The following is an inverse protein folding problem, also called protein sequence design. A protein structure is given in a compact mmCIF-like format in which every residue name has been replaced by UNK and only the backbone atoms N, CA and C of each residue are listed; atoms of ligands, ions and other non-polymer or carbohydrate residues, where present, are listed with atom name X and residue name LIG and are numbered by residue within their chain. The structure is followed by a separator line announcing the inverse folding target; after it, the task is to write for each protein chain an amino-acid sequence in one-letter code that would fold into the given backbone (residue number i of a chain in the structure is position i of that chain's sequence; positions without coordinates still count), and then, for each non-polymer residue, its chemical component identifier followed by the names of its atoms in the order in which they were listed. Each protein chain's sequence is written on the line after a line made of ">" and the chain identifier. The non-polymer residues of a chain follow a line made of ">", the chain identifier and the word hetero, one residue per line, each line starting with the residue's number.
data_IF_571088858418
#
_entry.id   IF_571088858418
#
_cell.length_a   1.000
_cell.length_b   1.000
_cell.length_c   1.000
_cell.angle_alpha   90.00
_cell.angle_beta   90.00
_cell.angle_gamma   90.00
#
_symmetry.space_group_name_H-M   'P 1'
#
loop_
_entity.id
_entity.type
_entity.pdbx_description
1 polymer ?
#
# COMPACT_ATOMS: atom_id res chain seq x y z
N UNK A 1 -6.21 -25.11 -4.13
CA UNK A 1 -6.18 -23.97 -5.08
C UNK A 1 -4.86 -24.83 -5.70
N UNK A 2 -5.61 -24.67 -7.23
CA UNK A 2 -4.79 -25.68 -8.32
C UNK A 2 -2.89 -25.50 -8.56
N UNK A 3 -2.25 -26.07 -8.92
CA UNK A 3 -0.92 -25.74 -9.29
C UNK A 3 -0.73 -24.44 -10.14
N UNK A 4 -1.87 -24.03 -11.17
CA UNK A 4 -1.66 -22.97 -11.89
C UNK A 4 -2.08 -21.42 -10.79
N UNK A 5 -2.80 -21.60 -9.97
CA UNK A 5 -3.15 -20.38 -8.80
C UNK A 5 -2.10 -20.42 -8.42
N UNK A 6 -1.77 -21.60 -7.66
CA UNK A 6 0.14 -21.87 -6.39
C UNK A 6 0.98 -20.73 -7.10
N UNK A 7 1.00 -21.11 -8.31
CA UNK A 7 2.43 -20.53 -9.73
C UNK A 7 2.49 -19.41 -9.68
N UNK A 8 1.13 -18.36 -9.50
CA UNK A 8 0.35 -17.17 -9.99
C UNK A 8 1.01 -16.05 -8.60
N UNK A 9 0.19 -17.23 -7.69
CA UNK A 9 0.30 -16.18 -6.04
C UNK A 9 1.65 -16.28 -5.43
N UNK A 10 2.54 -17.11 -5.84
CA UNK A 10 3.99 -17.26 -5.67
C UNK A 10 4.48 -15.58 -6.59
N UNK A 11 4.60 -15.76 -7.82
CA UNK A 11 4.76 -14.37 -8.35
C UNK A 11 4.42 -13.14 -8.10
N UNK A 12 3.08 -13.52 -7.26
CA UNK A 12 3.05 -12.09 -7.12
C UNK A 12 3.00 -11.73 -5.53
N UNK A 13 3.43 -12.26 -4.61
CA UNK A 13 3.65 -12.63 -3.26
C UNK A 13 5.46 -12.37 -3.11
N UNK A 14 5.88 -12.42 -4.27
CA UNK A 14 7.62 -12.09 -4.58
C UNK A 14 7.43 -10.70 -5.52
N UNK A 15 6.66 -10.70 -6.37
CA UNK A 15 6.67 -9.44 -6.93
C UNK A 15 6.43 -8.04 -5.79
N UNK A 16 5.20 -8.21 -4.64
CA UNK A 16 4.68 -7.47 -3.65
C UNK A 16 6.22 -7.09 -2.87
N UNK A 17 6.71 -8.20 -2.27
CA UNK A 17 7.77 -7.99 -1.70
C UNK A 17 9.02 -7.35 -2.13
N UNK A 18 9.31 -7.58 -3.36
CA UNK A 18 10.61 -6.79 -4.31
C UNK A 18 10.31 -5.59 -4.63
N UNK A 19 8.73 -5.15 -4.76
CA UNK A 19 8.51 -3.91 -5.29
C UNK A 19 8.67 -2.83 -4.11
N UNK A 20 8.21 -3.46 -2.89
CA UNK A 20 8.17 -2.55 -1.52
C UNK A 20 9.82 -2.53 -1.33
N UNK A 21 10.65 -3.63 -1.47
CA UNK A 21 12.19 -3.51 -0.74
C UNK A 21 12.56 -2.73 -1.91
N UNK A 22 12.69 -2.73 -3.18
CA UNK A 22 13.57 -1.65 -4.60
C UNK A 22 13.01 -1.14 -5.43
N UNK A 23 11.59 -1.18 -5.34
CA UNK A 23 11.04 -0.27 -6.12
C UNK A 23 10.13 -1.08 -7.32
N UNK A 24 9.42 -0.51 -8.07
CA UNK A 24 9.31 -1.14 -9.72
C UNK A 24 10.57 -1.41 -10.65
N UNK A 25 11.04 0.07 -11.03
CA UNK A 25 11.71 -0.06 -11.98
C UNK A 25 12.98 -0.90 -11.60
N UNK A 26 13.49 -0.94 -11.02
CA UNK A 26 14.65 -2.01 -10.32
C UNK A 26 14.40 -3.56 -10.08
N UNK A 27 12.98 -3.61 -10.06
CA UNK A 27 12.54 -4.89 -10.09
C UNK A 27 12.80 -5.69 -11.37
N UNK A 28 13.44 -6.84 -11.17
CA UNK A 28 13.67 -7.14 -12.93
C UNK A 28 12.48 -8.43 -12.89
N UNK A 29 11.52 -8.91 -14.05
CA UNK A 29 11.37 -10.20 -14.17
C UNK A 29 12.15 -11.72 -14.03
N UNK A 30 13.36 -11.60 -14.68
CA UNK A 30 13.73 -12.77 -14.11
C UNK A 30 14.19 -12.94 -13.00
N UNK A 31 14.64 -11.75 -11.76
CA UNK A 31 14.87 -12.05 -10.21
C UNK A 31 13.53 -12.29 -9.94
N UNK A 32 12.27 -12.21 -10.29
CA UNK A 32 11.22 -12.31 -9.65
C UNK A 32 10.98 -14.18 -9.96
N UNK A 33 11.05 -14.35 -10.96
CA UNK A 33 10.69 -15.69 -11.65
C UNK A 33 11.97 -17.09 -10.67
N UNK A 34 13.46 -16.57 -10.33
CA UNK A 34 14.13 -16.88 -9.66
C UNK A 34 13.67 -16.82 -7.99
N UNK A 35 13.13 -15.52 -7.52
CA UNK A 35 12.93 -15.65 -6.47
C UNK A 35 11.26 -16.63 -5.97
N UNK A 36 10.60 -16.51 -6.98
CA UNK A 36 9.37 -16.88 -6.52
C UNK A 36 9.32 -18.74 -7.27
N UNK A 37 10.43 -18.92 -7.75
CA UNK A 37 11.02 -20.46 -7.94
C UNK A 37 9.29 -20.73 -9.00
N UNK A 38 9.73 -20.07 -10.09
CA UNK A 38 8.60 -19.98 -11.07
C UNK A 38 9.43 -20.44 -12.20
N UNK A 39 9.19 -21.77 -13.65
CA UNK A 39 9.78 -21.13 -14.59
C UNK A 39 9.26 -20.30 -15.66
N UNK A 40 10.14 -19.97 -16.04
CA UNK A 40 10.36 -18.68 -17.21
C UNK A 40 9.09 -18.68 -18.06
N UNK A 41 8.72 -20.20 -18.36
CA UNK A 41 7.28 -20.50 -19.34
C UNK A 41 6.34 -19.98 -18.66
N UNK A 42 6.31 -20.10 -17.63
CA UNK A 42 4.56 -19.93 -16.80
C UNK A 42 4.62 -18.25 -16.55
N UNK A 43 5.84 -17.69 -17.02
CA UNK A 43 5.23 -15.93 -16.88
C UNK A 43 4.05 -15.58 -17.67
N UNK A 44 4.80 -15.94 -18.79
CA UNK A 44 3.48 -15.70 -20.05
C UNK A 44 2.40 -16.23 -20.46
N UNK A 45 2.34 -17.36 -19.55
CA UNK A 45 0.80 -18.16 -19.28
C UNK A 45 0.05 -17.52 -18.13
N UNK A 46 0.43 -16.58 -17.48
CA UNK A 46 -0.09 -16.21 -16.36
C UNK A 46 -0.15 -14.90 -16.18
N UNK A 47 0.53 -14.07 -16.84
CA UNK A 47 0.83 -12.74 -17.31
C UNK A 47 1.32 -12.17 -18.66
N UNK A 48 0.41 -12.69 -19.29
CA UNK A 48 0.55 -12.37 -20.78
C UNK A 48 1.43 -10.98 -21.52
N UNK A 49 0.68 -9.95 -20.59
CA UNK A 49 1.37 -8.29 -21.03
C UNK A 49 2.87 -8.48 -20.05
N UNK A 50 3.06 -9.53 -19.58
CA UNK A 50 4.64 -9.40 -18.36
C UNK A 50 4.44 -8.50 -17.31
N UNK A 51 5.53 -7.60 -16.86
CA UNK A 51 5.50 -7.14 -15.63
C UNK A 51 4.61 -6.28 -15.07
N UNK A 52 4.21 -5.50 -16.15
CA UNK A 52 3.19 -4.34 -15.90
C UNK A 52 1.90 -4.96 -15.41
N UNK A 53 1.15 -6.12 -15.70
CA UNK A 53 0.38 -6.67 -15.67
C UNK A 53 0.04 -7.38 -14.25
N UNK A 54 1.27 -8.07 -14.10
CA UNK A 54 2.06 -8.33 -12.80
C UNK A 54 1.60 -7.32 -11.96
N UNK A 55 2.19 -6.09 -12.21
CA UNK A 55 2.08 -4.74 -11.11
C UNK A 55 0.85 -4.23 -11.36
N UNK A 56 0.06 -4.17 -11.96
CA UNK A 56 -1.18 -3.85 -11.75
C UNK A 56 -1.99 -4.97 -10.47
N UNK A 57 -2.06 -6.57 -10.79
CA UNK A 57 -2.37 -7.78 -9.81
C UNK A 57 -1.35 -7.29 -8.23
N UNK A 58 -0.23 -6.62 -8.51
CA UNK A 58 0.26 -6.58 -6.99
C UNK A 58 -0.40 -5.24 -6.38
N UNK A 59 -0.62 -4.18 -7.68
CA UNK A 59 -1.24 -3.33 -6.78
C UNK A 59 -2.56 -3.46 -6.26
N UNK A 60 -3.77 -4.23 -6.81
CA UNK A 60 -4.56 -4.62 -6.53
C UNK A 60 -5.20 -5.33 -5.25
N UNK A 61 -3.98 -6.34 -5.43
CA UNK A 61 -3.83 -6.92 -4.04
C UNK A 61 -3.66 -6.64 -2.81
N UNK A 62 -2.40 -6.06 -2.75
CA UNK A 62 -1.82 -5.26 -1.72
C UNK A 62 -3.59 -4.24 -1.49
N UNK A 63 -3.75 -2.90 -2.39
CA UNK A 63 -4.98 -2.33 -2.36
C UNK A 63 -5.97 -2.62 -1.57
N UNK A 64 -6.70 -3.91 -1.74
CA UNK A 64 -7.25 -4.96 -0.88
C UNK A 64 -6.99 -5.08 0.19
N UNK A 65 -5.79 -5.68 0.54
CA UNK A 65 -5.36 -6.57 2.03
C UNK A 65 -5.32 -5.21 3.05
N UNK A 66 -4.88 -4.02 2.66
CA UNK A 66 -4.73 -3.09 3.59
C UNK A 66 -5.82 -2.29 3.49
N UNK A 67 -7.15 -2.21 2.53
CA UNK A 67 -8.49 -1.88 2.41
C UNK A 67 -9.31 -2.90 3.42
N UNK A 68 -9.32 -4.25 3.66
CA UNK A 68 -9.30 -4.84 4.42
C UNK A 68 -8.98 -4.39 5.96
N UNK A 69 -7.50 -4.41 6.52
CA UNK A 69 -6.75 -3.55 7.01
C UNK A 69 -7.72 -2.45 7.82
N UNK A 70 -7.71 -1.90 7.35
CA UNK A 70 -8.12 -0.51 7.15
C UNK A 70 -10.14 -0.40 7.88
N UNK A 71 -10.47 -1.41 7.25
CA UNK A 71 -11.79 -1.20 7.55
C UNK A 71 -11.84 -1.94 8.69
N UNK A 72 -11.33 -3.85 9.29
CA UNK A 72 -11.25 -4.01 10.23
C UNK A 72 -10.65 -2.90 11.36
N UNK A 73 -10.08 -2.35 11.60
CA UNK A 73 -9.26 -1.61 12.33
C UNK A 73 -10.38 -0.20 12.82
N UNK A 74 -10.94 0.15 11.72
CA UNK A 74 -11.77 1.41 11.63
C UNK A 74 -13.46 0.65 12.72
N UNK A 75 -13.63 -0.95 12.12
CA UNK A 75 -14.92 -0.87 12.23
C UNK A 75 -14.65 -1.38 14.26
N UNK A 76 -13.57 -1.81 14.45
CA UNK A 76 -12.92 -1.89 15.87
C UNK A 76 -13.24 -0.87 16.93
N UNK A 77 -12.54 0.23 15.96
CA UNK A 77 -11.86 1.32 17.05
C UNK A 77 -13.16 2.44 17.16
N UNK A 78 -13.31 2.94 18.54
CA UNK A 78 -14.24 4.02 19.25
C UNK A 78 -14.71 5.50 17.95
N UNK A 79 -13.15 5.93 17.20
CA UNK A 79 -13.08 7.18 16.30
C UNK A 79 -12.11 6.98 15.36
N UNK A 80 -12.04 7.51 14.78
CA UNK A 80 -11.07 8.25 13.17
C UNK A 80 -10.26 7.91 14.00
N UNK A 81 -9.64 8.70 15.38
CA UNK A 81 -8.27 9.11 15.28
C UNK A 81 -7.42 8.45 15.66
N UNK A 82 -8.45 7.45 16.65
CA UNK A 82 -7.84 5.84 17.46
C UNK A 82 -7.91 5.16 16.40
N UNK A 83 -8.39 4.66 15.07
CA UNK A 83 -8.35 4.01 14.06
C UNK A 83 -6.88 4.49 13.62
N UNK A 84 -7.07 5.44 12.74
CA UNK A 84 -5.86 5.76 12.38
C UNK A 84 -4.42 5.88 13.07
N UNK A 85 -4.44 6.26 14.43
CA UNK A 85 -3.22 5.43 14.68
C UNK A 85 -2.92 4.30 15.18
N UNK A 86 -3.89 3.30 15.41
CA UNK A 86 -3.60 1.70 15.33
C UNK A 86 -3.31 1.30 13.88
N UNK A 87 -3.91 1.76 13.01
CA UNK A 87 -2.59 2.01 11.38
C UNK A 87 -1.58 2.35 11.61
N UNK A 88 -1.06 3.53 11.85
CA UNK A 88 0.07 3.83 11.95
C UNK A 88 1.26 3.08 12.98
N UNK A 89 0.64 2.61 14.16
CA UNK A 89 0.80 0.83 14.63
C UNK A 89 1.52 -0.04 14.26
N UNK A 90 0.17 -0.56 13.09
CA UNK A 90 0.93 -1.14 12.48
C UNK A 90 1.86 -1.52 10.87
N UNK A 91 1.79 0.09 10.84
CA UNK A 91 2.84 0.49 9.99
C UNK A 91 4.40 0.20 10.57
N UNK A 92 4.63 1.06 11.57
CA UNK A 92 5.49 1.02 12.41
C UNK A 92 6.15 -0.29 13.03
N UNK A 93 5.20 -1.83 13.52
CA UNK A 93 5.71 -2.84 13.44
C UNK A 93 6.19 -3.10 12.81
N UNK A 94 5.58 -3.09 11.58
CA UNK A 94 5.67 -4.17 9.90
C UNK A 94 7.52 -3.31 9.62
N UNK A 95 7.43 -1.74 10.23
CA UNK A 95 9.16 -1.24 9.75
C UNK A 95 10.10 -1.94 10.66
N UNK A 96 10.00 -1.62 11.70
CA UNK A 96 10.64 -2.41 12.95
C UNK A 96 11.09 -3.55 12.40
N UNK A 97 9.89 -4.54 11.82
CA UNK A 97 10.27 -6.16 11.72
C UNK A 97 11.23 -6.20 10.65
N UNK A 98 10.89 -5.45 9.54
CA UNK A 98 11.37 -5.06 8.47
C UNK A 98 13.00 -4.28 8.19
N UNK A 99 13.46 -3.99 9.49
CA UNK A 99 14.92 -2.99 9.66
C UNK A 99 14.34 -1.96 8.87
N UNK A 100 13.05 -1.18 8.75
CA UNK A 100 12.45 -0.17 7.84
C UNK A 100 13.12 -0.30 6.24
N UNK A 101 13.40 -1.43 5.92
CA UNK A 101 13.77 -1.49 4.18
C UNK A 101 12.81 -1.81 3.45
N UNK A 102 11.09 -1.73 4.04
CA UNK A 102 9.81 -2.03 2.82
C UNK A 102 9.27 -0.66 2.76
N UNK A 103 8.51 -0.53 1.62
CA UNK A 103 7.58 0.66 1.46
C UNK A 103 6.37 0.51 1.22
N UNK A 104 5.57 1.22 0.65
CA UNK A 104 4.62 0.77 0.09
C UNK A 104 4.57 0.89 -1.30
N UNK A 105 3.93 -0.79 -2.19
CA UNK A 105 4.36 -0.82 -3.72
C UNK A 105 3.40 0.05 -3.96
N UNK A 106 2.48 0.29 -3.97
CA UNK A 106 1.60 1.17 -4.69
C UNK A 106 1.79 3.07 -4.97
N UNK A 107 2.50 3.35 -4.02
CA UNK A 107 3.17 4.55 -3.36
C UNK A 107 4.47 4.38 -4.45
N UNK A 108 5.23 3.64 -4.54
CA UNK A 108 6.79 3.55 -5.41
C UNK A 108 5.83 3.39 -7.01
N UNK A 109 4.89 2.70 -7.20
CA UNK A 109 4.17 2.29 -8.41
C UNK A 109 4.07 3.40 -9.30
N UNK A 110 3.00 4.35 -8.30
CA UNK A 110 2.47 5.40 -8.82
C UNK A 110 3.51 6.79 -9.09
N UNK A 111 4.47 7.05 -7.75
CA UNK A 111 5.73 7.86 -8.25
C UNK A 111 6.54 7.63 -9.45
N UNK A 112 6.96 6.08 -9.92
CA UNK A 112 7.94 5.32 -10.78
C UNK A 112 7.17 5.55 -12.24
N UNK A 113 5.52 5.64 -12.24
CA UNK A 113 5.46 4.58 -13.78
C UNK A 113 4.11 5.66 -13.92
N UNK A 114 3.23 6.50 -13.22
CA UNK A 114 2.44 6.95 -12.93
C UNK A 114 2.32 8.28 -15.07
N UNK A 115 3.33 8.60 -15.31
CA UNK A 115 3.73 9.19 -16.03
C UNK A 115 4.23 8.84 -17.44
N UNK A 116 4.12 7.57 -17.22
CA UNK A 116 4.94 6.38 -18.74
C UNK A 116 4.01 5.46 -18.66
N UNK A 117 2.85 5.08 -17.11
CA UNK A 117 1.93 4.04 -18.12
C UNK A 117 0.72 4.46 -17.48
N UNK A 118 -0.43 4.37 -18.31
CA UNK A 118 -1.97 4.87 -17.85
C UNK A 118 -2.84 3.64 -16.97
N UNK A 119 -1.76 2.56 -17.20
CA UNK A 119 -2.69 1.13 -16.78
C UNK A 119 -1.98 1.69 -15.48
N UNK A 120 -0.98 1.78 -15.07
CA UNK A 120 -0.34 1.82 -13.41
C UNK A 120 -1.35 3.05 -12.72
N UNK A 121 -1.31 3.79 -13.33
CA UNK A 121 -1.72 5.06 -12.99
C UNK A 121 -2.97 4.95 -12.99
N UNK A 122 -3.96 4.40 -13.44
CA UNK A 122 -5.35 4.25 -13.27
C UNK A 122 -5.69 3.05 -11.92
N UNK A 123 -4.57 2.11 -11.90
CA UNK A 123 -4.66 0.94 -10.62
C UNK A 123 -4.21 1.63 -9.34
N UNK A 124 -3.44 2.35 -9.60
CA UNK A 124 -2.70 3.15 -8.23
C UNK A 124 -3.90 4.36 -7.55
N UNK A 125 -4.25 5.51 -8.69
CA UNK A 125 -5.50 5.84 -8.31
C UNK A 125 -6.56 4.97 -7.85
N UNK A 126 -7.09 3.85 -8.43
CA UNK A 126 -8.60 3.29 -7.49
C UNK A 126 -7.85 2.96 -6.12
N UNK A 127 -7.03 2.74 -6.08
CA UNK A 127 -6.28 2.28 -4.91
C UNK A 127 -6.26 3.08 -3.46
N UNK A 128 -5.91 4.42 -3.99
CA UNK A 128 -5.58 5.86 -3.17
C UNK A 128 -7.13 6.12 -3.13
N UNK A 129 -7.83 6.26 -3.82
CA UNK A 129 -9.42 6.56 -3.73
C UNK A 129 -9.83 5.75 -2.69
N UNK A 130 -10.12 4.42 -3.01
CA UNK A 130 -10.74 3.49 -2.01
C UNK A 130 -9.99 3.50 -0.63
N UNK A 131 -9.10 3.46 -0.10
CA UNK A 131 -7.92 3.95 1.28
C UNK A 131 -8.68 5.17 1.81
N UNK A 132 -8.39 6.35 1.16
CA UNK A 132 -9.30 7.48 1.83
C UNK A 132 -10.54 7.78 1.74
N UNK A 133 -11.44 6.94 0.66
CA UNK A 133 -12.87 6.48 0.68
C UNK A 133 -13.07 5.98 2.06
N UNK A 134 -12.01 5.20 2.61
CA UNK A 134 -12.68 4.52 3.83
C UNK A 134 -12.60 5.03 5.04
N UNK A 135 -11.34 5.54 4.86
CA UNK A 135 -11.41 6.63 6.05
C UNK A 135 -12.15 7.81 6.39
N UNK A 136 -12.39 8.44 5.02
CA UNK A 136 -13.73 9.57 4.58
C UNK A 136 -14.68 9.21 5.38
N UNK A 137 -15.06 8.00 5.23
CA UNK A 137 -16.70 7.39 5.52
C UNK A 137 -16.56 6.93 7.35
N UNK A 138 -15.58 6.84 7.62
CA UNK A 138 -15.64 6.74 9.25
C UNK A 138 -15.13 8.23 9.85
N UNK A 139 -14.89 9.24 9.46
CA UNK A 139 -14.43 10.62 10.05
C UNK A 139 -15.86 11.27 9.81
N UNK A 140 -16.32 10.79 8.68
CA UNK A 140 -18.46 11.39 8.52
C UNK A 140 -18.96 10.77 9.27
N UNK A 141 -18.96 9.33 10.32
CA UNK A 141 -19.70 8.78 10.96
C UNK A 141 -19.24 9.38 12.18
N UNK A 142 -18.20 9.91 12.67
CA UNK A 142 -18.20 10.45 13.37
C UNK A 142 -18.34 12.04 13.76
N UNK A 143 -19.34 12.62 13.07
CA UNK A 143 -20.14 13.40 12.54
C UNK A 143 -18.83 14.82 11.81
N UNK A 144 -18.03 14.45 11.13
CA UNK A 144 -17.04 15.26 10.16
C UNK A 144 -18.05 15.35 9.00
N UNK A 145 -18.02 16.78 8.84
CA UNK A 145 -18.90 16.89 7.19
C UNK A 145 -18.36 15.98 6.35
N UNK A 146 -19.45 15.57 4.95
CA UNK A 146 -18.28 14.78 4.14
C UNK A 146 -17.53 15.46 3.41
N UNK A 147 -17.54 16.56 2.77
CA UNK A 147 -16.54 17.58 2.27
C UNK A 147 -15.39 17.64 3.12
N UNK A 148 -15.30 18.03 4.18
CA UNK A 148 -14.04 18.00 5.29
C UNK A 148 -13.64 16.51 5.43
N UNK A 149 -14.54 15.75 5.84
CA UNK A 149 -13.79 14.22 6.04
C UNK A 149 -13.12 13.71 4.39
N UNK A 150 -13.29 13.89 3.72
CA UNK A 150 -12.90 14.02 2.53
C UNK A 150 -11.37 14.31 2.20
N UNK A 151 -11.20 15.97 2.65
CA UNK A 151 -10.27 16.19 2.58
C UNK A 151 -9.14 16.29 3.80
N UNK A 152 -9.50 16.14 4.85
CA UNK A 152 -8.32 15.01 5.78
C UNK A 152 -8.56 13.54 5.70
N UNK A 153 -9.18 13.00 5.28
CA UNK A 153 -8.86 11.31 4.81
C UNK A 153 -7.84 11.77 3.80
N UNK A 154 -7.51 12.37 2.51
CA UNK A 154 -6.62 12.69 1.73
C UNK A 154 -5.52 13.16 2.32
N UNK A 155 -5.31 14.38 3.81
CA UNK A 155 -4.53 14.71 3.94
C UNK A 155 -4.06 13.77 4.88
N UNK A 156 -4.31 12.42 5.66
CA UNK A 156 -3.76 11.25 6.19
C UNK A 156 -3.36 10.54 5.03
N UNK A 157 -3.92 10.11 4.19
CA UNK A 157 -2.94 9.63 3.46
C UNK A 157 -1.63 10.10 2.66
N UNK A 158 -2.19 11.12 2.36
CA UNK A 158 -0.45 11.79 2.05
C UNK A 158 0.35 11.77 3.19
N UNK A 159 -0.11 12.01 4.71
CA UNK A 159 1.27 12.00 5.69
C UNK A 159 1.07 10.82 5.66
N UNK A 160 1.14 9.95 5.77
CA UNK A 160 1.30 8.57 6.12
C UNK A 160 1.97 7.78 5.02
N UNK A 161 1.89 8.14 4.00
CA UNK A 161 3.33 7.62 2.63
C UNK A 161 4.13 8.73 2.26
N UNK A 162 4.01 9.83 2.91
CA UNK A 162 5.24 11.04 3.44
C UNK A 162 5.86 10.22 4.54
N UNK A 163 5.51 9.53 5.25
CA UNK A 163 6.15 9.40 6.44
C UNK A 163 6.85 7.67 6.12
N UNK A 164 5.96 6.84 4.91
CA UNK A 164 6.77 5.81 4.78
C UNK A 164 8.13 6.04 3.96
N UNK A 165 7.97 6.86 2.92
CA UNK A 165 9.31 7.69 2.39
C UNK A 165 10.64 8.09 3.57
N UNK A 166 9.83 9.08 4.53
CA UNK A 166 10.96 9.27 5.44
C UNK A 166 11.39 8.19 6.03
N UNK A 167 11.05 7.33 7.10
CA UNK A 167 10.91 6.21 7.87
C UNK A 167 12.34 5.74 6.75
N UNK A 168 12.21 4.93 5.30
CA UNK A 168 12.87 4.27 4.85
C UNK A 168 14.38 5.22 4.27
N UNK A 169 14.30 6.61 4.44
CA UNK A 169 15.54 7.31 4.35
C UNK A 169 16.25 7.34 5.09
N UNK A 170 15.77 7.67 6.32
CA UNK A 170 16.30 7.08 8.04
C UNK A 170 16.44 5.79 8.35
N UNK A 171 15.98 5.19 7.69
CA UNK A 171 16.00 3.76 8.65
C UNK A 171 15.35 3.44 9.74
N UNK A 172 14.46 4.78 10.31
CA UNK A 172 13.66 4.77 11.65
C UNK A 172 12.70 4.81 11.57
N UNK A 173 11.80 4.10 12.75
CA UNK A 173 10.27 4.14 12.59
C UNK A 173 10.21 5.13 13.66
N UNK A 174 10.56 5.93 14.39
CA UNK A 174 10.58 7.03 15.23
C UNK A 174 9.05 7.88 14.38
N UNK A 175 9.54 7.94 12.90
CA UNK A 175 8.90 9.05 12.17
C UNK A 175 7.16 8.35 12.17
N UNK A 176 6.97 7.23 12.05
CA UNK A 176 5.35 7.00 12.12
C UNK A 176 5.03 6.84 13.38
N UNK A 177 6.20 6.77 14.60
CA UNK A 177 5.38 7.26 15.93
C UNK A 177 5.06 8.67 16.26
N UNK A 178 6.00 9.58 15.35
CA UNK A 178 5.74 11.16 15.80
C UNK A 178 4.29 11.10 14.46
N UNK A 179 4.25 11.07 13.50
CA UNK A 179 3.43 11.02 12.47
C UNK A 179 1.59 10.53 13.37
N UNK A 180 2.21 9.95 14.17
CA UNK A 180 0.92 8.81 14.98
C UNK A 180 0.26 9.82 16.11
N UNK A 181 1.19 10.38 17.11
CA UNK A 181 1.07 11.91 17.79
C UNK A 181 0.42 13.05 16.96
N UNK A 182 0.70 13.10 16.10
CA UNK A 182 0.17 14.13 14.82
C UNK A 182 -1.22 14.19 14.34
N UNK A 183 -1.22 13.06 13.96
CA UNK A 183 -3.01 12.54 13.72
C UNK A 183 -4.22 13.40 14.48
N UNK A 184 -4.08 13.18 15.42
CA UNK A 184 -5.48 14.26 15.73
C UNK A 184 -5.27 15.65 15.38
N UNK A 185 -4.29 16.09 15.15
CA UNK A 185 -4.18 17.60 14.09
C UNK A 185 -4.80 17.39 12.96
N UNK A 186 -4.71 16.43 11.94
CA UNK A 186 -4.92 15.96 11.03
C UNK A 186 -6.50 15.90 10.66
N UNK A 187 -7.34 14.82 11.88
CA UNK A 187 -8.39 14.38 11.62
C UNK A 187 -9.35 14.91 12.59
N UNK A 188 -9.14 16.02 13.44
CA UNK A 188 -10.13 16.15 14.38
C UNK A 188 -10.56 17.68 13.73
N UNK A 189 -11.29 18.96 14.37
CA UNK A 189 -11.78 20.08 14.50
C UNK A 189 -10.29 21.19 15.29
#
# INVERSE_FOLDING_TARGET
>A
MSKGEETRERMITTATRLFQAQGYAATGLKQILSESGTPRGSLYFHFPDGKEELAVEVVARHGEDFAQTLEEVMNASPDAVTSARQIVDLLARECEATACQTGCPVGAIAFEMANTSERLRKATREVFERWSGILARRLSADGISPDDARQRARAAICAIEGALVLTRAYGDASILHDLRERLPALLSD
#
